data_IF_120156761794
#
_entry.id   IF_120156761794
#
_cell.length_a   1.000
_cell.length_b   1.000
_cell.length_c   1.000
_cell.angle_alpha   90.00
_cell.angle_beta   90.00
_cell.angle_gamma   90.00
#
_symmetry.space_group_name_H-M   'P 1'
#
loop_
_entity.id
_entity.type
_entity.pdbx_description
1 polymer ?
#
# COMPACT_ATOMS: atom_id res chain seq x y z
N UNK A 1 -12.94 -7.03 31.96
CA UNK A 1 -12.79 -5.67 31.37
C UNK A 1 -13.41 -4.68 32.05
N UNK A 2 -13.22 -3.73 32.19
CA UNK A 2 -13.92 -2.79 32.61
C UNK A 2 -14.97 -2.11 31.53
N UNK A 3 -15.91 -1.27 31.66
CA UNK A 3 -16.60 -0.66 30.70
C UNK A 3 -15.55 0.71 30.04
N UNK A 4 -14.71 0.77 30.67
CA UNK A 4 -13.68 2.14 29.32
C UNK A 4 -13.04 1.38 28.97
N UNK A 5 -12.41 0.12 29.20
CA UNK A 5 -11.89 -0.63 28.39
C UNK A 5 -12.67 -1.40 27.30
N UNK A 6 -14.14 -1.98 27.31
CA UNK A 6 -14.44 -1.94 25.93
C UNK A 6 -14.91 -1.19 25.28
N UNK A 7 -15.27 0.16 25.40
CA UNK A 7 -15.92 1.64 25.42
C UNK A 7 -14.82 1.70 24.54
N UNK A 8 -13.71 1.57 24.71
CA UNK A 8 -12.00 2.66 24.20
C UNK A 8 -11.77 1.80 22.65
N UNK A 9 -12.20 0.46 22.87
CA UNK A 9 -11.94 -1.00 21.24
C UNK A 9 -13.11 -0.41 20.53
N UNK A 10 -14.56 -0.49 21.46
CA UNK A 10 -15.54 -0.59 20.14
C UNK A 10 -15.25 1.04 19.49
N UNK A 11 -14.62 2.19 19.74
CA UNK A 11 -14.42 3.22 19.03
C UNK A 11 -13.50 3.33 17.77
N UNK A 12 -13.90 2.06 17.05
CA UNK A 12 -13.79 2.15 15.52
C UNK A 12 -14.53 3.74 15.38
N UNK A 13 -13.66 5.00 15.22
CA UNK A 13 -14.69 6.29 14.81
C UNK A 13 -15.30 6.20 13.29
N UNK A 14 -16.49 5.40 13.32
CA UNK A 14 -17.44 5.34 12.24
C UNK A 14 -17.89 6.62 11.71
N UNK A 15 -17.49 7.39 11.97
CA UNK A 15 -18.02 8.86 12.29
C UNK A 15 -17.18 9.04 10.79
N UNK A 16 -15.35 9.54 11.11
CA UNK A 16 -14.29 9.71 10.50
C UNK A 16 -14.05 8.76 9.81
N UNK A 17 -14.34 7.33 9.60
CA UNK A 17 -14.09 6.50 8.42
C UNK A 17 -15.52 6.79 7.35
N UNK A 18 -16.75 7.14 7.67
CA UNK A 18 -17.77 7.37 6.97
C UNK A 18 -17.76 8.34 5.87
N UNK A 19 -17.01 9.58 6.82
CA UNK A 19 -16.77 10.59 5.92
C UNK A 19 -15.42 11.16 4.89
N UNK A 20 -14.07 10.22 5.13
CA UNK A 20 -13.15 9.18 5.03
C UNK A 20 -13.96 8.86 3.68
N UNK A 21 -14.82 8.01 3.81
CA UNK A 21 -15.10 6.81 2.23
C UNK A 21 -16.14 8.08 1.27
N UNK A 22 -16.68 8.52 2.22
CA UNK A 22 -17.73 9.78 1.56
C UNK A 22 -16.88 10.47 0.27
N UNK A 23 -15.66 11.27 1.15
CA UNK A 23 -14.97 12.05 0.22
C UNK A 23 -13.77 11.53 -0.97
N UNK A 24 -13.53 10.03 -0.35
CA UNK A 24 -13.17 9.13 -1.41
C UNK A 24 -13.86 8.87 -2.69
N UNK A 25 -15.23 8.67 -2.62
CA UNK A 25 -15.99 8.11 -3.43
C UNK A 25 -16.51 9.15 -4.35
N UNK A 26 -16.88 10.68 -3.92
CA UNK A 26 -17.32 11.66 -4.14
C UNK A 26 -15.74 12.28 -5.13
N UNK A 27 -15.10 12.56 -4.90
CA UNK A 27 -13.64 12.62 -5.76
C UNK A 27 -13.60 11.49 -6.88
N UNK A 28 -13.96 10.42 -6.58
CA UNK A 28 -13.95 9.53 -8.07
C UNK A 28 -14.98 9.54 -8.71
N UNK A 29 -16.23 9.82 -7.83
CA UNK A 29 -17.37 10.11 -8.99
C UNK A 29 -17.38 11.25 -9.70
N UNK A 30 -16.60 12.47 -9.14
CA UNK A 30 -15.69 13.58 -10.20
C UNK A 30 -14.85 13.05 -11.09
N UNK A 31 -14.18 12.76 -10.94
CA UNK A 31 -12.97 12.38 -11.87
C UNK A 31 -14.11 11.52 -13.12
N UNK A 32 -14.63 10.54 -12.66
CA UNK A 32 -16.01 9.68 -13.84
C UNK A 32 -16.56 10.36 -14.63
N UNK A 33 -17.37 11.46 -13.67
CA UNK A 33 -18.23 12.65 -14.54
C UNK A 33 -17.31 13.63 -15.25
N UNK A 34 -16.07 13.91 -15.12
CA UNK A 34 -15.34 14.68 -16.10
C UNK A 34 -14.79 13.58 -17.26
N UNK A 35 -14.93 12.37 -17.00
CA UNK A 35 -14.63 11.67 -17.88
C UNK A 35 -15.43 11.22 -19.19
N UNK A 36 -17.10 11.55 -18.45
CA UNK A 36 -18.08 11.54 -18.69
C UNK A 36 -18.33 12.77 -20.00
N UNK A 37 -17.89 13.87 -18.97
CA UNK A 37 -18.13 15.01 -19.90
C UNK A 37 -17.39 15.79 -20.96
N UNK A 38 -16.20 14.49 -21.39
CA UNK A 38 -15.18 15.22 -22.13
C UNK A 38 -14.23 16.32 -21.47
N UNK A 39 -14.24 16.47 -20.43
CA UNK A 39 -13.15 17.53 -19.70
C UNK A 39 -12.02 16.39 -19.74
N UNK A 40 -10.83 17.44 -19.21
CA UNK A 40 -9.60 17.20 -19.06
C UNK A 40 -9.33 16.68 -17.27
N UNK A 41 -8.79 15.49 -17.14
CA UNK A 41 -8.78 14.62 -16.48
C UNK A 41 -7.03 15.51 -15.78
N UNK A 42 -6.28 16.03 -14.77
CA UNK A 42 -5.40 16.23 -14.65
C UNK A 42 -4.08 14.91 -14.51
N UNK A 43 -2.72 15.17 -14.55
CA UNK A 43 -1.70 13.86 -14.31
C UNK A 43 -2.39 13.91 -12.67
N UNK A 44 -2.18 14.95 -11.63
CA UNK A 44 -2.59 15.02 -10.48
C UNK A 44 -3.58 14.46 -9.47
N UNK A 45 -5.02 14.18 -10.66
CA UNK A 45 -6.14 13.74 -10.48
C UNK A 45 -5.76 12.67 -10.40
N UNK A 46 -5.00 11.96 -11.78
CA UNK A 46 -4.99 10.41 -12.29
C UNK A 46 -4.05 9.65 -10.85
N UNK A 47 -2.82 10.39 -10.49
CA UNK A 47 -2.52 10.49 -9.14
C UNK A 47 -3.05 10.17 -7.93
N UNK A 48 -3.97 11.22 -7.94
CA UNK A 48 -5.05 10.93 -6.59
C UNK A 48 -5.77 9.43 -6.52
N UNK A 49 -6.47 9.22 -8.20
CA UNK A 49 -7.33 8.32 -8.20
C UNK A 49 -6.61 7.04 -7.56
N UNK A 50 -4.87 6.89 -8.30
CA UNK A 50 -4.59 5.37 -7.72
C UNK A 50 -4.62 5.30 -6.23
N UNK A 51 -4.14 6.46 -5.48
CA UNK A 51 -3.76 6.47 -4.30
C UNK A 51 -5.73 6.15 -3.13
N UNK A 52 -6.55 6.69 -4.25
CA UNK A 52 -7.86 6.52 -3.65
C UNK A 52 -8.08 4.41 -3.46
N UNK A 53 -7.83 3.86 -4.25
CA UNK A 53 -7.74 2.36 -4.64
C UNK A 53 -6.98 1.97 -3.15
N UNK A 54 -5.34 2.38 -2.96
CA UNK A 54 -4.89 1.96 -1.98
C UNK A 54 -5.84 2.26 -0.57
N UNK A 55 -6.02 3.51 -0.82
CA UNK A 55 -6.74 4.07 0.69
C UNK A 55 -7.93 3.35 0.83
N UNK A 56 -8.95 2.79 -0.41
CA UNK A 56 -10.21 1.97 -0.30
C UNK A 56 -9.81 0.76 0.21
N UNK A 57 -8.43 0.12 -0.67
CA UNK A 57 -7.93 -1.00 0.22
C UNK A 57 -8.06 -1.37 2.09
N UNK A 58 -7.14 -0.21 1.92
CA UNK A 58 -6.80 -0.48 3.49
C UNK A 58 -8.02 -0.55 4.52
N UNK A 59 -8.98 0.69 4.12
CA UNK A 59 -10.38 1.07 4.79
C UNK A 59 -10.95 -0.27 4.95
N UNK A 60 -11.00 -1.42 4.10
CA UNK A 60 -11.86 -2.32 3.88
C UNK A 60 -11.07 -3.72 4.74
N UNK A 61 -9.49 -3.73 4.56
CA UNK A 61 -8.79 -4.36 5.99
C UNK A 61 -8.76 -3.87 6.93
N UNK A 62 -9.06 -2.76 7.23
CA UNK A 62 -8.52 -2.03 8.48
C UNK A 62 -9.88 -1.86 9.29
N UNK A 63 -11.44 -2.33 8.47
CA UNK A 63 -12.52 -2.27 8.90
C UNK A 63 -13.11 -1.56 10.53
N UNK A 64 -12.36 -3.21 10.71
CA UNK A 64 -12.74 -3.46 12.62
C UNK A 64 -11.56 -3.07 12.96
N UNK A 65 -10.15 -2.45 12.79
CA UNK A 65 -9.06 -2.37 13.35
C UNK A 65 -9.82 -0.99 14.37
N UNK A 66 -9.39 -1.11 15.99
CA UNK A 66 -9.42 -0.07 16.81
C UNK A 66 -8.67 0.94 16.27
N UNK A 67 -8.89 2.31 16.73
CA UNK A 67 -8.54 3.81 16.49
C UNK A 67 -8.57 4.17 17.84
N UNK A 68 -7.31 4.91 18.39
CA UNK A 68 -7.32 5.70 19.37
C UNK A 68 -7.05 5.07 20.80
N UNK A 69 -6.62 3.97 20.72
CA UNK A 69 -6.80 3.02 22.05
C UNK A 69 -5.98 3.93 23.27
N UNK A 70 -6.47 4.03 24.01
CA UNK A 70 -6.23 4.82 25.43
C UNK A 70 -5.62 3.85 26.30
N UNK A 71 -6.52 2.63 26.31
CA UNK A 71 -6.39 1.71 27.30
C UNK A 71 -5.86 0.46 27.07
N UNK A 72 -4.51 -0.25 27.40
CA UNK A 72 -3.69 -0.97 27.14
C UNK A 72 -4.36 -2.40 27.40
N UNK A 73 -3.81 -3.30 26.88
CA UNK A 73 -4.77 -4.77 27.17
C UNK A 73 -3.99 -5.61 27.72
N UNK A 74 -4.35 -5.92 29.26
CA UNK A 74 -4.27 -6.50 30.44
C UNK A 74 -4.04 -7.73 29.74
N UNK A 75 -2.64 -8.48 29.82
CA UNK A 75 -2.32 -9.95 29.97
C UNK A 75 -1.62 -10.70 31.01
N UNK A 76 -1.91 -11.81 31.44
CA UNK A 76 -1.39 -12.32 32.80
C UNK A 76 0.23 -12.86 32.31
N UNK A 77 0.80 -12.39 33.35
CA UNK A 77 2.20 -12.53 33.80
C UNK A 77 2.17 -13.75 33.08
N UNK A 78 2.77 -14.31 32.23
CA UNK A 78 3.31 -15.55 31.75
C UNK A 78 5.03 -15.74 32.81
N UNK A 79 5.58 -16.61 32.72
CA UNK A 79 7.18 -16.49 32.78
C UNK A 79 8.18 -15.27 31.98
N UNK A 80 8.37 -14.30 32.31
CA UNK A 80 9.55 -13.07 31.82
C UNK A 80 10.36 -14.20 31.41
N UNK A 81 10.18 -14.07 30.36
CA UNK A 81 12.13 -15.14 29.68
C UNK A 81 12.80 -13.71 29.17
N UNK A 82 14.11 -14.16 29.48
CA UNK A 82 14.82 -12.80 29.54
C UNK A 82 15.35 -12.47 28.35
N UNK A 83 15.56 -11.21 28.21
CA UNK A 83 15.15 -10.20 26.51
C UNK A 83 16.01 -10.45 25.98
N UNK A 84 16.14 -11.78 25.27
CA UNK A 84 17.19 -11.93 23.85
C UNK A 84 17.71 -10.85 23.29
N UNK A 85 18.20 -10.11 23.47
CA UNK A 85 19.07 -8.84 22.71
C UNK A 85 19.54 -9.14 21.74
N UNK A 86 18.84 -9.64 20.54
CA UNK A 86 19.50 -9.56 18.96
C UNK A 86 19.71 -8.24 19.02
N UNK A 87 20.95 -8.50 18.00
CA UNK A 87 21.35 -6.64 17.36
C UNK A 87 20.43 -6.81 15.92
N UNK A 88 20.21 -5.77 15.31
CA UNK A 88 19.44 -5.56 14.18
C UNK A 88 20.61 -5.99 13.22
N UNK A 89 20.48 -6.71 12.18
CA UNK A 89 21.35 -6.92 11.05
C UNK A 89 20.56 -6.20 9.78
N UNK A 90 21.32 -5.96 8.75
CA UNK A 90 20.41 -5.56 7.55
C UNK A 90 20.03 -5.96 6.88
N UNK A 91 20.60 -8.00 6.97
CA UNK A 91 19.35 -8.48 6.02
C UNK A 91 18.04 -8.61 6.56
N UNK A 92 18.24 -8.50 7.90
CA UNK A 92 16.86 -8.55 8.71
C UNK A 92 15.33 -7.37 7.87
N UNK A 93 16.02 -6.56 7.15
CA UNK A 93 14.73 -5.49 6.45
C UNK A 93 14.05 -6.42 5.53
N UNK A 94 14.56 -7.76 4.71
CA UNK A 94 14.20 -8.63 3.85
C UNK A 94 12.36 -8.45 4.48
N UNK A 95 12.85 -9.23 6.07
CA UNK A 95 11.70 -9.77 6.98
C UNK A 95 10.57 -8.57 6.76
N UNK A 96 11.32 -7.41 7.09
CA UNK A 96 10.27 -6.14 7.45
C UNK A 96 9.37 -5.84 6.14
N UNK A 97 10.31 -6.14 5.27
CA UNK A 97 9.05 -5.20 3.71
C UNK A 97 8.93 -6.64 3.21
N UNK A 98 8.84 -8.04 3.63
CA UNK A 98 8.14 -8.79 3.46
C UNK A 98 6.50 -9.40 4.43
N UNK A 99 7.06 -8.68 6.00
CA UNK A 99 6.18 -8.50 6.89
C UNK A 99 5.80 -9.60 7.75
N UNK A 100 7.44 -10.53 7.31
CA UNK A 100 7.73 -11.75 8.17
C UNK A 100 8.05 -11.40 9.25
N UNK A 101 8.78 -10.12 10.20
CA UNK A 101 9.49 -9.90 10.95
C UNK A 101 8.93 -10.60 12.21
N UNK A 102 8.28 -11.23 12.56
CA UNK A 102 7.28 -11.63 13.89
C UNK A 102 8.20 -12.94 14.43
N UNK A 103 8.98 -13.45 13.19
CA UNK A 103 10.21 -14.36 13.85
C UNK A 103 11.26 -13.77 14.78
N UNK A 104 11.46 -12.59 14.09
CA UNK A 104 12.97 -12.12 14.74
C UNK A 104 12.87 -11.57 16.15
N UNK A 105 11.58 -11.53 16.56
CA UNK A 105 11.35 -11.12 17.71
C UNK A 105 10.11 -12.27 18.97
N UNK A 106 11.07 -12.04 20.16
CA UNK A 106 10.22 -12.75 21.05
C UNK A 106 9.33 -12.27 21.93
N UNK A 107 7.86 -12.33 21.45
CA UNK A 107 6.83 -11.19 22.36
C UNK A 107 6.50 -11.09 23.68
N UNK A 108 6.95 -12.55 23.89
CA UNK A 108 7.41 -12.26 25.70
C UNK A 108 8.16 -11.19 26.74
N UNK A 109 9.49 -11.44 25.60
CA UNK A 109 10.48 -10.87 26.50
C UNK A 109 10.62 -8.94 25.99
N UNK A 110 9.50 -8.34 25.12
CA UNK A 110 9.24 -6.86 25.19
C UNK A 110 8.04 -6.29 25.61
N UNK A 111 7.83 -4.93 26.02
CA UNK A 111 7.08 -3.92 26.98
C UNK A 111 5.88 -4.15 25.61
N UNK A 112 6.26 -3.77 24.88
CA UNK A 112 4.91 -3.85 23.79
C UNK A 112 5.18 -4.46 22.54
N UNK A 113 3.68 -4.67 21.99
CA UNK A 113 3.94 -4.79 20.95
C UNK A 113 4.72 -4.61 19.54
N UNK A 114 5.32 -4.78 18.82
CA UNK A 114 6.15 -4.43 17.43
C UNK A 114 5.33 -3.54 16.71
N UNK A 115 5.75 -2.77 15.78
CA UNK A 115 4.83 -1.82 14.25
C UNK A 115 4.71 -2.84 13.58
N UNK A 116 4.23 -3.34 12.98
CA UNK A 116 3.26 -4.40 11.61
C UNK A 116 3.25 -5.66 12.42
N UNK A 117 3.23 -6.25 13.51
CA UNK A 117 3.00 -7.50 14.32
C UNK A 117 2.11 -7.95 13.38
N UNK A 118 1.86 -8.83 12.93
CA UNK A 118 0.83 -9.92 12.30
C UNK A 118 0.11 -10.80 12.94
N UNK A 119 1.07 -11.79 14.14
CA UNK A 119 1.29 -12.96 14.06
C UNK A 119 1.29 -14.33 13.00
N UNK A 120 1.21 -13.86 12.43
CA UNK A 120 1.41 -14.78 11.04
C UNK A 120 2.34 -14.74 10.00
N UNK A 121 3.54 -15.99 11.08
CA UNK A 121 4.74 -16.26 10.63
C UNK A 121 4.67 -17.49 10.06
N UNK A 122 6.11 -17.03 9.17
CA UNK A 122 5.91 -18.44 8.46
C UNK A 122 6.44 -19.63 8.77
N UNK A 123 7.52 -19.47 10.05
CA UNK A 123 7.88 -20.88 10.79
C UNK A 123 6.93 -21.54 11.15
N UNK A 124 5.42 -20.89 12.02
CA UNK A 124 4.37 -22.13 12.16
C UNK A 124 4.05 -22.63 10.83
N UNK A 125 4.47 -22.80 9.27
CA UNK A 125 4.11 -23.33 8.23
C UNK A 125 2.44 -23.00 8.10
N UNK A 126 2.34 -21.56 8.29
CA UNK A 126 1.16 -21.08 7.90
C UNK A 126 1.20 -20.44 6.20
N UNK A 127 0.34 -20.67 5.31
CA UNK A 127 0.42 -19.74 4.01
C UNK A 127 -0.17 -18.18 4.08
N UNK A 128 -0.96 -17.69 5.22
CA UNK A 128 -1.11 -16.86 5.66
C UNK A 128 -0.55 -15.35 4.82
N UNK A 129 1.30 -15.78 5.77
CA UNK A 129 1.97 -14.10 4.45
C UNK A 129 2.02 -14.50 3.20
N UNK A 130 1.97 -15.78 2.87
CA UNK A 130 1.97 -15.25 0.95
C UNK A 130 0.68 -15.02 0.35
N UNK A 131 -0.67 -15.35 0.91
CA UNK A 131 -1.68 -14.78 0.52
C UNK A 131 -1.54 -13.31 0.86
N UNK A 132 -1.61 -12.53 1.86
CA UNK A 132 -1.69 -11.41 2.22
C UNK A 132 -0.23 -10.66 1.46
N UNK A 133 0.82 -10.90 1.09
CA UNK A 133 1.02 -10.22 -0.10
C UNK A 133 0.65 -10.86 -1.23
N UNK A 134 0.47 -12.00 -2.10
CA UNK A 134 -0.16 -11.68 -2.91
C UNK A 134 -1.71 -10.80 -2.99
N UNK A 135 -2.07 -10.52 -2.46
CA UNK A 135 -3.41 -9.56 -2.34
C UNK A 135 -2.77 -7.88 -2.34
N UNK A 136 -1.85 -7.74 -1.52
CA UNK A 136 -1.07 -6.30 -1.50
C UNK A 136 -0.59 -6.25 -3.15
N UNK A 137 0.13 -7.05 -3.60
CA UNK A 137 0.77 -6.90 -4.97
C UNK A 137 0.03 -6.50 -5.87
N UNK A 138 -1.45 -7.40 -5.63
CA UNK A 138 -2.46 -7.30 -6.13
C UNK A 138 -2.92 -5.72 -6.59
N UNK A 139 -2.69 -5.25 -5.64
CA UNK A 139 -3.47 -3.83 -5.27
C UNK A 139 -2.71 -2.99 -5.85
N UNK A 140 -1.07 -3.48 -5.21
CA UNK A 140 -0.03 -2.63 -6.35
C UNK A 140 -0.28 -2.46 -7.55
N UNK A 141 -0.36 -3.46 -8.83
CA UNK A 141 -0.62 -3.38 -9.57
C UNK A 141 -1.44 -2.89 -9.96
N UNK A 142 -2.81 -3.02 -9.31
CA UNK A 142 -4.37 -1.47 -10.00
C UNK A 142 -3.83 -0.30 -9.73
N UNK A 143 -3.39 -0.47 -8.15
CA UNK A 143 -2.56 0.97 -7.96
C UNK A 143 -1.94 1.83 -9.51
N UNK A 144 -0.63 0.47 -9.95
CA UNK A 144 -0.08 1.27 -11.09
C UNK A 144 -0.98 1.24 -12.35
N UNK A 145 -1.35 0.08 -12.27
CA UNK A 145 -2.39 0.29 -13.85
C UNK A 145 -3.34 1.55 -14.26
N UNK A 146 -3.88 1.99 -12.95
CA UNK A 146 -4.33 3.85 -13.06
C UNK A 146 -3.56 5.08 -13.99
N UNK A 147 -2.23 4.64 -13.18
CA UNK A 147 -1.37 5.78 -14.51
C UNK A 147 -1.13 5.47 -15.80
N UNK A 148 -1.54 4.26 -16.46
CA UNK A 148 -1.55 4.15 -17.93
C UNK A 148 -2.89 5.05 -18.24
N UNK A 149 -3.65 4.94 -17.45
CA UNK A 149 -5.21 5.59 -18.05
C UNK A 149 -4.54 7.30 -18.92
N UNK A 150 -3.74 8.09 -18.53
CA UNK A 150 -2.82 9.15 -18.44
C UNK A 150 -2.32 8.88 -20.14
N UNK A 151 -2.19 7.90 -21.08
CA UNK A 151 -0.96 7.11 -22.09
C UNK A 151 -1.18 8.44 -22.73
N UNK A 152 -2.11 9.00 -23.40
CA UNK A 152 -2.31 9.99 -24.35
C UNK A 152 -2.11 11.43 -23.94
N UNK A 153 -1.86 11.38 -22.68
CA UNK A 153 -1.45 12.99 -22.61
C UNK A 153 -0.75 13.75 -23.01
N UNK A 154 -1.50 15.02 -22.58
CA UNK A 154 -0.69 16.27 -22.84
C UNK A 154 0.77 15.80 -22.07
N UNK A 155 2.33 16.55 -22.16
CA UNK A 155 3.08 16.74 -21.54
C UNK A 155 3.82 18.31 -22.16
N UNK A 156 4.93 18.36 -21.40
CA UNK A 156 5.44 19.90 -21.45
C UNK A 156 6.94 19.24 -22.12
N UNK A 157 7.21 18.22 -22.57
CA UNK A 157 8.31 17.58 -23.51
C UNK A 157 7.96 16.08 -23.81
N UNK A 158 8.76 15.46 -24.84
CA UNK A 158 8.25 14.12 -25.47
C UNK A 158 9.52 13.40 -24.33
N UNK A 159 10.17 13.72 -23.53
CA UNK A 159 10.90 13.32 -22.75
C UNK A 159 9.90 12.98 -21.51
N UNK A 160 9.11 13.92 -20.72
CA UNK A 160 8.25 13.64 -19.59
C UNK A 160 7.18 12.79 -20.57
N UNK A 161 7.12 12.89 -21.36
CA UNK A 161 5.87 11.74 -21.61
C UNK A 161 6.52 10.54 -22.08
N UNK A 162 7.23 10.13 -22.60
CA UNK A 162 7.80 8.81 -22.16
C UNK A 162 8.78 8.34 -20.66
N UNK A 163 9.09 9.49 -20.51
CA UNK A 163 9.33 8.79 -18.70
C UNK A 163 7.85 8.33 -17.87
N UNK A 164 6.74 9.44 -18.23
CA UNK A 164 5.79 8.79 -17.27
C UNK A 164 5.25 7.49 -17.90
N UNK A 165 5.37 7.20 -19.06
CA UNK A 165 4.89 5.31 -19.53
C UNK A 165 5.72 4.35 -19.50
N UNK A 166 6.92 4.92 -19.00
CA UNK A 166 8.17 3.65 -18.73
C UNK A 166 7.93 3.99 -17.24
N UNK A 167 7.57 4.91 -16.48
CA UNK A 167 7.44 4.44 -15.16
C UNK A 167 6.40 3.67 -14.67
N UNK A 168 4.64 4.04 -15.74
CA UNK A 168 3.53 3.32 -15.29
C UNK A 168 3.77 2.10 -15.82
N UNK A 169 4.33 1.98 -16.66
CA UNK A 169 4.69 0.36 -16.90
C UNK A 169 5.33 -0.35 -15.64
N UNK A 170 6.72 0.38 -15.44
CA UNK A 170 7.31 -0.39 -14.53
C UNK A 170 6.38 -0.41 -13.19
N UNK A 171 6.02 0.90 -12.63
CA UNK A 171 5.26 0.22 -11.39
C UNK A 171 4.05 -0.77 -11.57
N UNK A 172 3.56 -1.15 -13.03
CA UNK A 172 2.46 -1.56 -12.84
C UNK A 172 2.93 -3.38 -13.12
N UNK A 173 4.17 -3.68 -13.81
CA UNK A 173 4.83 -4.97 -14.20
C UNK A 173 5.83 -5.31 -12.67
N UNK A 174 6.23 -4.40 -12.21
CA UNK A 174 6.97 -4.88 -11.07
C UNK A 174 6.38 -5.76 -10.27
N UNK A 175 4.99 -5.52 -9.86
CA UNK A 175 4.44 -6.11 -8.86
C UNK A 175 3.49 -6.92 -9.24
N UNK A 176 3.38 -7.47 -10.45
CA UNK A 176 2.97 -8.71 -10.95
C UNK A 176 3.95 -9.61 -11.33
N UNK A 177 5.13 -8.87 -11.28
CA UNK A 177 6.28 -10.05 -11.50
C UNK A 177 6.86 -10.88 -10.38
N UNK A 178 6.76 -9.88 -9.42
CA UNK A 178 6.78 -10.31 -7.83
C UNK A 178 6.08 -11.17 -7.40
N UNK A 179 4.82 -10.89 -7.71
CA UNK A 179 3.15 -12.13 -7.56
C UNK A 179 3.66 -13.17 -8.08
N UNK A 180 3.87 -13.44 -9.34
CA UNK A 180 4.37 -14.54 -10.15
C UNK A 180 5.59 -15.29 -9.57
N UNK A 181 6.55 -14.33 -9.01
CA UNK A 181 7.41 -14.87 -8.33
C UNK A 181 7.54 -15.66 -6.97
N UNK A 182 6.52 -15.24 -6.15
CA UNK A 182 6.17 -15.77 -4.94
C UNK A 182 5.57 -16.70 -4.92
N UNK A 183 3.82 -16.94 -6.29
CA UNK A 183 3.54 -18.21 -6.19
C UNK A 183 4.48 -19.29 -6.56
N UNK A 184 5.48 -19.12 -7.00
CA UNK A 184 6.80 -19.90 -8.02
C UNK A 184 7.47 -20.29 -6.85
N UNK A 185 8.39 -19.74 -6.10
CA UNK A 185 9.53 -19.79 -5.49
C UNK A 185 8.79 -19.64 -3.71
N UNK A 186 7.93 -19.35 -2.93
CA UNK A 186 7.55 -18.68 -1.96
C UNK A 186 8.21 -18.76 -0.98
N UNK A 187 8.35 -17.19 -0.59
CA UNK A 187 10.09 -16.59 -0.09
C UNK A 187 9.48 -16.83 1.60
N UNK A 188 8.13 -17.51 1.87
CA UNK A 188 7.95 -18.05 3.45
C UNK A 188 8.23 -19.32 3.67
N UNK A 189 8.41 -20.10 2.50
CA UNK A 189 8.82 -21.40 2.71
C UNK A 189 9.82 -22.07 3.47
N UNK A 190 9.91 -22.14 4.78
CA UNK A 190 11.35 -23.13 5.67
C UNK A 190 11.82 -23.96 5.09
N UNK A 191 11.39 -24.78 3.78
CA UNK A 191 12.45 -25.47 3.48
C UNK A 191 13.37 -24.67 2.74
N UNK A 192 13.03 -23.55 2.34
CA UNK A 192 14.17 -22.80 1.20
C UNK A 192 15.38 -22.25 2.38
N UNK A 193 15.43 -22.54 3.49
CA UNK A 193 16.06 -22.24 4.32
C UNK A 193 16.99 -23.20 4.98
N UNK A 194 16.67 -24.13 4.42
CA UNK A 194 17.09 -25.96 4.53
C UNK A 194 18.05 -26.21 3.82
N UNK A 195 17.75 -25.86 2.27
CA UNK A 195 18.61 -26.50 1.19
C UNK A 195 19.42 -25.18 0.94
N UNK A 196 20.87 -25.39 0.64
CA UNK A 196 21.69 -24.67 0.77
C UNK A 196 21.68 -24.97 -1.15
N UNK A 197 20.89 -24.17 -1.87
CA UNK A 197 21.24 -23.49 -2.94
C UNK A 197 20.87 -22.24 -3.84
N UNK A 198 21.82 -22.38 -4.91
CA UNK A 198 22.10 -21.01 -5.86
C UNK A 198 20.29 -20.29 -5.88
N UNK A 199 19.81 -21.53 -6.23
CA UNK A 199 18.04 -21.06 -6.56
C UNK A 199 17.50 -20.12 -5.59
N UNK A 200 18.24 -20.44 -4.15
CA UNK A 200 17.45 -19.36 -3.07
C UNK A 200 18.05 -17.96 -3.14
N UNK A 201 18.51 -17.46 -3.69
CA UNK A 201 19.22 -16.10 -3.71
C UNK A 201 18.54 -15.49 -5.06
N UNK A 202 17.54 -16.18 -5.34
CA UNK A 202 16.79 -15.65 -6.69
C UNK A 202 15.81 -14.84 -6.61
N UNK A 203 14.54 -15.07 -5.32
CA UNK A 203 13.76 -14.10 -4.85
C UNK A 203 14.50 -12.84 -4.17
N UNK A 204 15.16 -12.77 -3.09
CA UNK A 204 16.03 -12.12 -2.62
C UNK A 204 16.87 -10.84 -3.51
N UNK A 205 17.08 -11.22 -4.80
CA UNK A 205 17.56 -10.47 -5.94
C UNK A 205 16.35 -9.80 -6.96
N UNK A 206 15.56 -10.63 -6.93
CA UNK A 206 14.28 -10.23 -7.47
C UNK A 206 13.56 -9.10 -6.99
N UNK A 207 13.28 -9.22 -5.47
CA UNK A 207 13.25 -8.39 -4.49
C UNK A 207 13.61 -7.34 -4.83
N UNK A 208 15.21 -6.92 -4.25
CA UNK A 208 16.07 -6.02 -4.55
C UNK A 208 15.44 -5.23 -5.77
N UNK A 209 15.87 -5.68 -6.71
CA UNK A 209 16.01 -5.22 -8.29
C UNK A 209 14.62 -4.24 -8.53
N UNK A 210 13.35 -5.47 -8.12
CA UNK A 210 11.64 -4.48 -8.24
C UNK A 210 11.74 -3.43 -7.32
N UNK A 211 12.44 -3.06 -6.00
CA UNK A 211 12.49 -2.11 -5.22
C UNK A 211 13.15 -0.79 -5.97
N UNK A 212 14.22 -1.63 -6.36
CA UNK A 212 15.32 -0.59 -7.35
C UNK A 212 14.32 0.09 -8.45
N UNK A 213 13.50 -0.37 -8.67
CA UNK A 213 12.84 0.21 -10.06
C UNK A 213 11.73 0.63 -9.67
N UNK A 214 10.53 0.19 -8.60
CA UNK A 214 9.40 0.70 -8.13
C UNK A 214 9.92 2.01 -7.56
N UNK A 215 11.04 2.14 -6.43
CA UNK A 215 10.75 3.42 -5.54
C UNK A 215 11.58 4.81 -7.00
N UNK A 216 11.90 4.75 -7.53
CA UNK A 216 12.27 6.04 -8.42
C UNK A 216 11.22 6.13 -9.77
N UNK A 217 10.58 4.91 -10.14
CA UNK A 217 9.25 4.98 -11.29
C UNK A 217 8.52 5.87 -9.93
N UNK A 218 7.43 5.53 -9.04
CA UNK A 218 6.92 6.16 -8.28
C UNK A 218 7.36 7.97 -7.80
N UNK A 219 8.88 8.39 -7.26
CA UNK A 219 8.69 9.55 -6.96
C UNK A 219 8.58 10.16 -8.37
N UNK A 220 9.38 9.89 -10.08
CA UNK A 220 9.29 10.57 -10.93
C UNK A 220 7.69 10.73 -11.69
N UNK A 221 6.70 9.71 -10.91
CA UNK A 221 5.41 9.38 -11.97
C UNK A 221 4.90 10.79 -11.01
N UNK A 222 5.15 11.10 -9.53
CA UNK A 222 4.56 12.30 -8.98
C UNK A 222 5.20 13.78 -8.86
N UNK A 223 6.46 13.34 -9.55
CA UNK A 223 7.50 14.77 -9.96
C UNK A 223 6.55 15.46 -11.48
N UNK A 224 6.21 14.24 -12.20
CA UNK A 224 5.74 14.65 -13.36
C UNK A 224 4.17 15.06 -13.41
N UNK A 225 3.57 14.67 -12.60
CA UNK A 225 2.02 14.97 -12.25
C UNK A 225 2.18 16.41 -12.05
N UNK A 226 2.97 16.86 -10.75
CA UNK A 226 3.38 18.44 -10.61
C UNK A 226 3.97 19.31 -11.71
N UNK A 227 4.67 18.50 -12.47
CA UNK A 227 5.21 19.49 -13.93
C UNK A 227 4.01 20.22 -14.74
N UNK A 228 2.71 18.84 -15.04
CA UNK A 228 2.08 19.20 -15.87
C UNK A 228 1.10 20.12 -15.55
N UNK A 229 1.61 20.75 -14.58
CA UNK A 229 0.26 21.39 -14.03
C UNK A 229 0.86 22.95 -14.44
N UNK A 230 1.72 22.89 -14.91
CA UNK A 230 2.25 24.09 -15.85
C UNK A 230 1.51 24.20 -16.94
N UNK A 231 1.01 23.65 -17.85
CA UNK A 231 0.28 23.67 -19.05
C UNK A 231 -1.00 22.99 -19.03
N UNK A 232 -2.29 22.86 -18.06
CA UNK A 232 -3.57 22.62 -18.46
C UNK A 232 -4.10 22.96 -19.40
N UNK A 233 -5.35 22.36 -20.04
CA UNK A 233 -5.87 22.42 -21.23
C UNK A 233 -6.89 23.77 -20.38
N UNK A 234 -7.76 24.39 -20.84
CA UNK A 234 -8.87 25.27 -20.64
C UNK A 234 -10.03 24.84 -19.44
N UNK A 235 -10.27 23.41 -20.29
CA UNK A 235 -11.58 22.56 -19.83
C UNK A 235 -11.08 21.83 -18.12
N UNK A 236 -9.42 22.07 -17.85
CA UNK A 236 -8.97 21.48 -16.61
C UNK A 236 -10.17 22.44 -15.53
N UNK A 237 -9.89 23.81 -15.81
CA UNK A 237 -10.55 24.65 -14.83
C UNK A 237 -12.22 24.73 -14.75
N UNK A 238 -13.20 23.72 -15.95
CA UNK A 238 -14.32 23.87 -15.48
C UNK A 238 -14.82 22.54 -15.04
N UNK A 239 -16.13 22.78 -14.14
CA UNK A 239 -16.52 22.23 -13.06
C UNK A 239 -17.82 21.17 -13.92
N UNK A 240 -17.93 19.95 -13.09
CA UNK A 240 -18.81 19.37 -13.91
C UNK A 240 -20.35 19.45 -13.41
N UNK A 241 -21.13 19.37 -14.72
CA UNK A 241 -22.28 20.33 -14.86
C UNK A 241 -22.99 20.39 -13.88
N UNK A 242 -23.11 18.77 -13.27
CA UNK A 242 -24.45 18.69 -12.25
C UNK A 242 -23.60 18.88 -10.78
N UNK A 243 -22.55 19.45 -10.71
CA UNK A 243 -22.24 20.31 -9.30
C UNK A 243 -22.71 21.49 -9.69
N UNK A 244 -23.45 22.32 -10.37
CA UNK A 244 -24.11 23.49 -10.47
C UNK A 244 -25.59 23.58 -9.84
N UNK A 245 -25.69 22.30 -9.97
CA UNK A 245 -27.73 21.77 -9.50
C UNK A 245 -27.44 22.08 -7.62
N UNK A 246 -26.12 21.47 -7.20
CA UNK A 246 -25.80 21.82 -5.54
C UNK A 246 -25.45 23.51 -5.35
N UNK A 247 -26.62 24.01 -4.53
CA UNK A 247 -26.73 25.38 -4.31
C UNK A 247 -25.32 25.64 -3.62
N UNK A 248 -24.39 26.20 -4.21
CA UNK A 248 -23.08 27.24 -3.58
C UNK A 248 -23.93 28.06 -2.26
N UNK A 249 -23.19 28.17 -0.77
CA UNK A 249 -23.68 28.35 0.22
C UNK A 249 -22.38 29.69 0.22
#
# INVERSE_FOLDING_TARGET
PTSDELGDKSKSDALSKTIAVFQTLWFVAQCIARRVENLAITNLEIVTLAYTVITVAMYAAWWHKPLNVRCPIRIKAGQKIDKDTRHFKWSDIIEYVTGDQDYLITLSGEERVPTFWSSCTSAYGSTIPLYADITALSVAMVFGAIHCTAWSYAFTSLADKWMWRVCAIAITATPLLMAAAFTVFNPFNAAYFLHDSIFNYIPVICMTIGALLYIPARILLLVLSFTTLRQLPLSAYQTVQWTTWIPHI
#
